data_IF_017412661494
#
_entry.id   IF_017412661494
#
_cell.length_a   1.000
_cell.length_b   1.000
_cell.length_c   1.000
_cell.angle_alpha   90.00
_cell.angle_beta   90.00
_cell.angle_gamma   90.00
#
_symmetry.space_group_name_H-M   'P 1'
#
loop_
_entity.id
_entity.type
_entity.pdbx_description
1 polymer ?
#
# COMPACT_ATOMS: atom_id res chain seq x y z
N UNK A 1 22.47 3.20 -3.15
CA UNK A 1 22.13 4.62 -3.84
C UNK A 1 22.07 5.68 -3.07
N UNK A 2 22.35 6.69 -3.41
CA UNK A 2 22.62 8.10 -1.95
C UNK A 2 21.22 9.10 -3.00
N UNK A 3 20.73 9.84 -2.24
CA UNK A 3 19.92 10.33 -2.58
C UNK A 3 19.72 11.66 -3.67
N UNK A 4 21.51 11.64 -4.15
CA UNK A 4 21.68 12.61 -5.42
C UNK A 4 21.17 11.15 -6.49
N UNK A 5 21.88 10.07 -6.43
CA UNK A 5 22.03 8.63 -7.48
C UNK A 5 20.45 8.69 -7.27
N UNK A 6 19.65 8.38 -6.76
CA UNK A 6 18.19 8.49 -6.52
C UNK A 6 17.46 9.63 -7.48
N UNK A 7 18.26 10.37 -7.33
CA UNK A 7 17.37 11.61 -8.11
C UNK A 7 17.48 11.23 -9.50
N UNK A 8 18.93 11.70 -10.01
CA UNK A 8 19.49 11.33 -11.20
C UNK A 8 18.47 10.35 -11.80
N UNK A 9 18.50 9.01 -11.33
CA UNK A 9 17.75 7.84 -12.18
C UNK A 9 16.04 8.02 -12.28
N UNK A 10 15.79 8.52 -11.09
CA UNK A 10 14.31 9.34 -11.84
C UNK A 10 14.21 10.19 -12.83
N UNK A 11 14.83 11.02 -13.00
CA UNK A 11 14.98 11.79 -14.04
C UNK A 11 14.81 11.03 -15.53
N UNK A 12 16.06 10.24 -15.48
CA UNK A 12 16.19 9.35 -16.85
C UNK A 12 14.73 8.54 -17.02
N UNK A 13 14.14 7.76 -16.02
CA UNK A 13 13.17 7.00 -15.94
C UNK A 13 12.07 7.70 -16.63
N UNK A 14 11.83 9.26 -16.11
CA UNK A 14 10.60 9.60 -16.64
C UNK A 14 10.83 10.26 -17.86
N UNK A 15 12.20 10.77 -18.57
CA UNK A 15 12.45 11.01 -19.40
C UNK A 15 12.38 10.13 -20.76
N UNK A 16 12.77 8.69 -20.30
CA UNK A 16 12.24 7.19 -21.22
C UNK A 16 10.95 7.09 -21.39
N UNK A 17 9.95 7.54 -20.70
CA UNK A 17 8.61 7.51 -20.74
C UNK A 17 7.86 8.34 -21.90
N UNK A 18 8.01 8.05 -23.02
CA UNK A 18 7.23 8.67 -24.73
C UNK A 18 6.15 8.03 -24.32
N UNK A 19 5.31 7.61 -23.67
CA UNK A 19 3.93 7.27 -23.61
C UNK A 19 3.01 8.32 -22.48
N UNK A 20 2.20 9.34 -22.98
CA UNK A 20 1.11 10.39 -22.43
C UNK A 20 0.61 9.92 -21.20
N UNK A 21 0.05 8.58 -21.74
CA UNK A 21 -1.04 7.39 -20.69
C UNK A 21 0.03 7.51 -19.60
N UNK A 22 1.06 6.97 -19.49
CA UNK A 22 2.23 6.00 -18.80
C UNK A 22 2.28 7.74 -18.01
N UNK A 23 3.20 8.45 -18.58
CA UNK A 23 3.76 9.87 -17.78
C UNK A 23 2.37 10.01 -16.91
N UNK A 24 1.48 10.19 -17.20
CA UNK A 24 -0.05 11.12 -17.11
C UNK A 24 -0.35 10.04 -15.49
N UNK A 25 -0.26 8.75 -15.77
CA UNK A 25 -0.76 7.81 -14.56
C UNK A 25 0.76 8.08 -13.15
N UNK A 26 2.03 7.87 -14.11
CA UNK A 26 2.88 8.01 -13.12
C UNK A 26 3.13 9.51 -12.24
N UNK A 27 2.74 10.83 -13.28
CA UNK A 27 2.47 11.95 -12.29
C UNK A 27 1.40 11.98 -11.30
N UNK A 28 0.23 11.13 -11.41
CA UNK A 28 -0.71 11.02 -10.52
C UNK A 28 -0.49 10.44 -9.58
N UNK A 29 0.45 9.43 -9.35
CA UNK A 29 1.04 8.40 -7.97
C UNK A 29 1.75 9.16 -7.65
N UNK A 30 2.85 9.83 -7.98
CA UNK A 30 3.82 10.74 -7.98
C UNK A 30 3.35 11.99 -6.56
N UNK A 31 2.36 12.69 -7.25
CA UNK A 31 1.46 13.88 -6.59
C UNK A 31 0.49 13.36 -5.87
N UNK A 32 -0.26 12.47 -5.70
CA UNK A 32 -0.81 11.65 -4.50
C UNK A 32 -0.07 11.35 -3.28
N UNK A 33 1.68 10.93 -3.29
CA UNK A 33 2.14 10.19 -2.36
C UNK A 33 2.46 11.74 -1.67
N UNK A 34 2.91 12.57 -2.86
CA UNK A 34 3.46 13.94 -1.90
C UNK A 34 2.62 15.03 -1.21
N UNK A 35 1.34 14.30 -1.04
CA UNK A 35 -0.30 15.03 -0.55
C UNK A 35 -0.10 14.00 0.67
N UNK A 36 -0.04 12.84 0.87
CA UNK A 36 0.15 11.75 1.93
C UNK A 36 0.76 12.05 3.15
N UNK A 37 -0.08 12.83 4.13
CA UNK A 37 0.60 12.61 5.60
C UNK A 37 0.42 11.64 5.41
N UNK A 38 0.98 10.67 6.69
CA UNK A 38 1.25 9.70 7.14
C UNK A 38 -0.07 9.46 8.09
N UNK A 39 -0.60 8.56 8.41
CA UNK A 39 -1.52 8.46 9.64
C UNK A 39 -2.89 8.78 8.95
N UNK A 40 -3.23 9.25 7.77
CA UNK A 40 -4.46 9.65 7.15
C UNK A 40 -5.14 8.41 7.18
N UNK A 41 -5.09 6.90 6.78
CA UNK A 41 -5.90 6.46 7.26
C UNK A 41 -6.31 6.01 8.35
N UNK A 42 -5.38 5.76 9.25
CA UNK A 42 -5.61 5.28 10.99
C UNK A 42 -6.63 6.64 11.41
N UNK A 43 -6.15 7.46 11.03
CA UNK A 43 -7.33 9.20 11.32
C UNK A 43 -8.61 8.86 10.70
N UNK A 44 -9.12 8.24 9.85
CA UNK A 44 -10.16 7.98 9.13
C UNK A 44 -10.65 7.18 10.40
N UNK A 45 -10.41 6.61 10.92
CA UNK A 45 -11.39 5.35 11.83
C UNK A 45 -11.85 6.18 13.18
N UNK A 46 -12.77 5.29 13.79
CA UNK A 46 -13.49 6.15 15.00
C UNK A 46 -12.66 5.01 16.15
N UNK A 47 -12.69 5.54 17.14
CA UNK A 47 -11.68 5.22 18.42
C UNK A 47 -12.71 3.63 18.39
N UNK A 48 -13.36 3.36 18.26
CA UNK A 48 -14.14 1.34 18.35
C UNK A 48 -13.19 0.69 17.44
N UNK A 49 -13.02 1.40 15.78
CA UNK A 49 -12.41 1.23 14.94
C UNK A 49 -11.22 1.20 14.66
N UNK A 50 -10.31 2.41 15.58
CA UNK A 50 -8.68 1.78 15.47
C UNK A 50 -8.59 0.84 16.99
N UNK A 51 -9.41 0.71 17.96
CA UNK A 51 -8.97 -0.39 19.27
C UNK A 51 -9.05 -1.90 18.55
N UNK A 52 -10.55 -2.04 17.45
CA UNK A 52 -9.95 -3.21 16.72
C UNK A 52 -9.01 -3.85 15.53
N UNK A 53 -8.65 -2.62 15.46
CA UNK A 53 -7.63 -2.88 14.06
C UNK A 53 -6.52 -3.15 15.47
N UNK A 54 -6.02 -2.29 16.37
CA UNK A 54 -5.29 -2.88 17.46
C UNK A 54 -5.33 -4.18 17.98
N UNK A 55 -6.50 -4.52 18.33
CA UNK A 55 -7.01 -5.84 18.74
C UNK A 55 -6.69 -7.47 17.66
N UNK A 56 -6.69 -6.91 16.30
CA UNK A 56 -6.57 -7.49 15.56
C UNK A 56 -5.08 -8.12 14.95
N UNK A 57 -4.56 -6.47 14.95
CA UNK A 57 -2.90 -7.03 14.86
C UNK A 57 -2.71 -7.95 15.89
N UNK A 58 -2.50 -7.72 17.64
CA UNK A 58 -2.34 -8.58 18.55
C UNK A 58 -2.56 -9.90 18.28
N UNK A 59 -4.02 -10.41 17.58
CA UNK A 59 -4.32 -11.44 17.39
C UNK A 59 -4.08 -12.15 16.75
N UNK A 60 -3.44 -11.34 15.72
CA UNK A 60 -2.76 -11.80 13.92
C UNK A 60 -1.24 -12.88 14.67
N UNK A 61 -0.70 -11.92 15.54
CA UNK A 61 0.08 -12.43 16.34
C UNK A 61 0.35 -14.36 17.00
N UNK A 62 -0.88 -14.73 17.08
CA UNK A 62 -1.11 -16.07 17.68
C UNK A 62 -1.25 -16.94 16.49
N UNK A 63 -0.40 -18.16 16.43
CA UNK A 63 -0.52 -18.49 15.19
C UNK A 63 -2.03 -19.90 15.43
N UNK A 64 -2.83 -20.19 16.40
CA UNK A 64 -3.79 -20.73 16.49
C UNK A 64 -4.93 -20.05 15.78
N UNK A 65 -4.86 -18.44 16.11
CA UNK A 65 -6.15 -17.53 15.41
C UNK A 65 -5.61 -17.58 13.51
N UNK A 66 -4.44 -17.96 12.87
CA UNK A 66 -4.20 -18.34 11.66
C UNK A 66 -5.32 -19.54 11.02
N UNK A 67 -4.95 -19.57 9.38
CA UNK A 67 -5.45 -20.40 8.66
C UNK A 67 -4.58 -20.40 8.09
N UNK A 68 -4.74 -21.70 6.66
CA UNK A 68 -3.72 -21.75 6.12
C UNK A 68 -4.00 -21.31 4.98
N UNK A 69 -3.34 -20.41 3.64
CA UNK A 69 -3.49 -19.67 2.55
C UNK A 69 -4.36 -20.63 1.53
N UNK A 70 -4.16 -22.12 1.50
CA UNK A 70 -5.43 -22.98 0.84
C UNK A 70 -6.56 -23.11 1.30
N UNK A 71 -7.01 -23.23 2.64
CA UNK A 71 -8.00 -22.89 3.39
C UNK A 71 -8.87 -22.01 3.00
N UNK A 72 -8.28 -20.76 2.89
CA UNK A 72 -8.98 -19.08 3.00
C UNK A 72 -9.35 -19.09 1.30
N UNK A 73 -7.85 -19.50 0.48
CA UNK A 73 -8.37 -19.95 -1.12
C UNK A 73 -9.68 -20.66 -1.35
N UNK A 74 -10.00 -22.06 -0.33
CA UNK A 74 -11.11 -23.01 -1.08
C UNK A 74 -12.09 -22.04 -0.38
N UNK A 75 -12.84 -21.20 1.02
CA UNK A 75 -13.73 -20.65 1.28
C UNK A 75 -14.07 -19.10 0.30
N UNK A 76 -12.96 -18.96 -0.05
CA UNK A 76 -13.35 -17.78 -1.21
C UNK A 76 -13.54 -18.06 -2.81
N UNK A 77 -13.67 -19.67 -3.06
CA UNK A 77 -13.11 -20.04 -4.31
C UNK A 77 -14.34 -19.60 -5.30
N UNK A 78 -15.80 -18.53 -4.85
CA UNK A 78 -16.31 -18.11 -5.73
C UNK A 78 -16.32 -17.53 -6.62
N UNK A 79 -15.47 -16.24 -5.72
CA UNK A 79 -14.86 -15.40 -6.20
C UNK A 79 -13.73 -14.92 -6.68
N UNK A 80 -13.13 -15.98 -6.95
CA UNK A 80 -11.64 -16.44 -6.84
C UNK A 80 -12.00 -16.97 -8.76
#
# INVERSE_FOLDING_TARGET
MNTIELRNNFHHLIDSINNDNILSKFYAIMARMNERADGKLWGRLTEEEQEELIRADIESNDPSNLISHTEIQKKHKKWL
#
